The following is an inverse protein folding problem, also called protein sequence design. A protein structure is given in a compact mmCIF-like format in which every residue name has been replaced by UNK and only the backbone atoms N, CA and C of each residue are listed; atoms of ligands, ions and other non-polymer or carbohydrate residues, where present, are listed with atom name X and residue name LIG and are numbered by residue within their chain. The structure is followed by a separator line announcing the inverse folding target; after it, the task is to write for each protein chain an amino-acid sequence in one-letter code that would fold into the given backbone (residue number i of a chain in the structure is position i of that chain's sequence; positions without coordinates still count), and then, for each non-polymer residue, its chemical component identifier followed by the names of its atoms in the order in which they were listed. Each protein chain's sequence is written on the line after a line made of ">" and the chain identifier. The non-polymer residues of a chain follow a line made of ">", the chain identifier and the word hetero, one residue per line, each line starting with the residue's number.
data_IF_088800309941
#
_entry.id   IF_088800309941
#
_cell.length_a   1.000
_cell.length_b   1.000
_cell.length_c   1.000
_cell.angle_alpha   90.00
_cell.angle_beta   90.00
_cell.angle_gamma   90.00
#
_symmetry.space_group_name_H-M   'P 1'
#
loop_
_entity.id
_entity.type
_entity.pdbx_description
1 polymer ?
#
# COMPACT_ATOMS: atom_id res chain seq x y z
N UNK A 1 32.52 -45.48 -18.85
CA UNK A 1 31.79 -44.91 -19.47
C UNK A 1 31.73 -43.48 -18.57
N UNK A 2 30.95 -43.68 -16.63
CA UNK A 2 31.16 -42.19 -15.65
C UNK A 2 32.68 -41.73 -16.00
N UNK A 3 33.66 -42.68 -15.40
CA UNK A 3 35.13 -42.52 -15.50
C UNK A 3 35.30 -40.98 -16.51
N UNK A 4 35.23 -41.56 -17.61
CA UNK A 4 35.55 -40.69 -18.84
C UNK A 4 34.79 -39.46 -18.69
N UNK A 5 33.96 -39.20 -18.58
CA UNK A 5 32.61 -37.97 -18.05
C UNK A 5 33.25 -36.92 -16.81
N UNK A 6 33.43 -37.46 -15.67
CA UNK A 6 34.20 -37.16 -14.85
C UNK A 6 35.58 -36.77 -15.03
N UNK A 7 36.60 -37.46 -15.83
CA UNK A 7 37.72 -36.73 -16.17
C UNK A 7 37.43 -35.43 -17.03
N UNK A 8 36.74 -35.48 -18.24
CA UNK A 8 36.65 -34.25 -18.95
C UNK A 8 36.07 -33.21 -18.00
N UNK A 9 35.36 -33.28 -17.34
CA UNK A 9 34.90 -32.26 -16.14
C UNK A 9 36.28 -31.83 -15.46
N UNK A 10 36.43 -32.70 -14.80
CA UNK A 10 38.05 -32.16 -14.34
C UNK A 10 38.98 -31.67 -15.17
N UNK A 11 39.27 -32.09 -15.99
CA UNK A 11 39.98 -31.07 -17.08
C UNK A 11 39.56 -29.80 -17.63
N UNK A 12 38.14 -29.52 -17.60
CA UNK A 12 37.36 -28.42 -18.28
C UNK A 12 37.73 -27.41 -17.23
N UNK A 13 37.60 -27.89 -15.98
CA UNK A 13 37.04 -26.86 -14.72
C UNK A 13 38.74 -26.66 -14.50
N UNK A 14 39.89 -27.14 -14.86
CA UNK A 14 41.54 -26.96 -14.67
C UNK A 14 41.90 -26.02 -15.32
N UNK A 15 41.34 -26.57 -16.82
CA UNK A 15 41.73 -24.79 -17.67
C UNK A 15 40.70 -23.68 -17.44
N UNK A 16 39.59 -24.04 -17.64
CA UNK A 16 38.52 -22.71 -17.26
C UNK A 16 38.47 -21.66 -15.93
N UNK A 17 38.66 -22.71 -14.94
CA UNK A 17 38.34 -22.13 -14.02
C UNK A 17 39.47 -21.10 -13.29
N UNK A 18 40.65 -21.10 -13.28
CA UNK A 18 41.30 -19.56 -12.62
C UNK A 18 40.86 -18.07 -13.60
N UNK A 19 40.17 -18.29 -14.58
CA UNK A 19 40.10 -16.92 -15.69
C UNK A 19 38.65 -16.73 -14.58
N UNK A 20 37.48 -17.32 -14.76
CA UNK A 20 36.35 -17.30 -13.79
C UNK A 20 36.16 -16.98 -12.44
N UNK A 21 36.96 -17.96 -11.23
CA UNK A 21 37.36 -17.40 -10.40
C UNK A 21 37.83 -15.68 -10.07
N UNK A 22 38.75 -15.33 -10.81
CA UNK A 22 39.26 -13.99 -10.74
C UNK A 22 37.88 -12.97 -11.37
N UNK A 23 37.08 -13.34 -11.83
CA UNK A 23 36.72 -12.02 -12.85
C UNK A 23 35.01 -12.41 -11.94
N UNK A 24 34.51 -13.38 -10.88
CA UNK A 24 33.73 -13.48 -10.21
C UNK A 24 33.34 -12.49 -9.75
N UNK A 25 34.66 -11.90 -8.75
CA UNK A 25 34.11 -11.11 -6.92
C UNK A 25 33.96 -9.42 -8.09
N UNK A 26 34.30 -9.04 -8.83
CA UNK A 26 34.68 -8.02 -9.91
C UNK A 26 32.94 -7.67 -10.44
N UNK A 27 32.33 -8.77 -10.42
CA UNK A 27 30.86 -8.55 -11.19
C UNK A 27 29.83 -8.92 -10.41
N UNK A 28 30.00 -10.10 -9.02
CA UNK A 28 29.03 -10.21 -8.43
C UNK A 28 28.48 -8.58 -7.68
N UNK A 29 29.46 -7.84 -7.08
CA UNK A 29 28.44 -6.14 -6.25
C UNK A 29 27.77 -5.79 -6.86
N UNK A 30 27.93 -5.55 -8.65
CA UNK A 30 27.09 -4.77 -9.52
C UNK A 30 25.53 -5.46 -10.15
N UNK A 31 26.01 -6.97 -9.98
CA UNK A 31 24.44 -7.33 -10.45
C UNK A 31 23.94 -8.19 -9.19
N UNK A 32 24.69 -8.22 -8.01
CA UNK A 32 24.04 -8.47 -6.65
C UNK A 32 23.12 -6.97 -6.00
N UNK A 33 23.74 -6.04 -6.31
CA UNK A 33 23.03 -4.59 -5.88
C UNK A 33 22.13 -4.42 -6.72
N UNK A 34 22.13 -4.69 -7.96
CA UNK A 34 20.73 -4.17 -8.75
C UNK A 34 19.77 -5.40 -8.67
N UNK A 35 19.95 -6.48 -8.16
CA UNK A 35 18.69 -7.56 -8.07
C UNK A 35 18.12 -7.28 -6.68
N UNK A 36 19.11 -6.93 -5.32
CA UNK A 36 18.05 -6.36 -4.33
C UNK A 36 17.54 -4.90 -4.43
N UNK A 37 18.15 -3.88 -5.04
CA UNK A 37 17.24 -2.96 -5.79
C UNK A 37 16.27 -3.28 -6.17
N UNK A 38 16.10 -4.22 -7.28
CA UNK A 38 14.94 -4.50 -7.84
C UNK A 38 13.61 -5.20 -7.17
N UNK A 39 13.86 -6.29 -6.03
CA UNK A 39 13.22 -6.75 -5.12
C UNK A 39 12.66 -5.74 -4.22
N UNK A 40 13.01 -4.40 -3.64
CA UNK A 40 13.07 -4.26 -3.08
C UNK A 40 11.87 -3.18 -3.74
N UNK A 41 11.88 -2.55 -4.95
CA UNK A 41 11.35 -1.63 -5.72
C UNK A 41 9.46 -2.48 -5.90
N UNK A 42 10.20 -4.11 -5.84
CA UNK A 42 8.73 -5.01 -6.31
C UNK A 42 7.66 -5.16 -4.64
N UNK A 43 8.69 -4.85 -3.32
CA UNK A 43 7.94 -4.84 -2.35
C UNK A 43 7.28 -4.42 -1.87
N UNK A 44 8.10 -3.06 -2.53
CA UNK A 44 7.17 -1.41 -1.95
C UNK A 44 6.17 -1.21 -3.00
N UNK A 45 5.83 -1.60 -4.12
CA UNK A 45 4.70 -1.56 -5.07
C UNK A 45 3.55 -2.52 -4.52
N UNK A 46 3.94 -3.66 -4.31
CA UNK A 46 2.70 -4.53 -3.66
C UNK A 46 2.25 -3.79 -1.93
N UNK A 47 3.20 -3.07 -0.86
CA UNK A 47 2.70 -2.28 -0.35
C UNK A 47 1.91 -1.06 -0.53
N UNK A 48 1.98 -0.97 -1.88
CA UNK A 48 1.92 0.82 -2.04
C UNK A 48 0.17 0.22 -2.22
N UNK A 49 0.06 -0.88 -2.94
CA UNK A 49 -1.62 -1.07 -3.57
C UNK A 49 -2.06 -1.41 -2.52
N UNK A 50 -1.74 -2.62 -1.54
CA UNK A 50 -2.69 -2.51 -0.16
C UNK A 50 -2.96 -1.15 0.18
N UNK A 51 -1.39 -0.60 0.21
CA UNK A 51 -1.91 0.99 1.63
C UNK A 51 -3.08 2.01 0.88
N UNK A 52 -3.07 1.61 -0.71
CA UNK A 52 -4.25 2.73 -1.27
C UNK A 52 -6.00 1.95 -1.34
N UNK A 53 -5.28 0.93 -1.46
CA UNK A 53 -7.19 -0.06 -1.31
C UNK A 53 -7.40 0.39 0.22
N UNK A 54 -6.80 0.25 1.70
CA UNK A 54 -7.15 0.76 2.48
C UNK A 54 -7.44 2.01 2.68
N UNK A 55 -6.78 3.08 2.31
CA UNK A 55 -7.20 4.28 1.98
C UNK A 55 -8.29 4.83 1.82
N UNK A 56 -8.45 4.22 0.50
CA UNK A 56 -10.10 4.23 -0.12
C UNK A 56 -11.16 3.93 0.54
N UNK A 57 -11.14 2.56 1.15
CA UNK A 57 -11.89 2.03 2.10
C UNK A 57 -12.12 3.15 3.35
N UNK A 58 -11.08 3.57 4.18
CA UNK A 58 -11.48 4.07 5.23
C UNK A 58 -12.24 5.35 4.57
N UNK A 59 -12.00 5.75 3.43
CA UNK A 59 -12.98 7.20 3.13
C UNK A 59 -14.11 6.95 3.15
N UNK A 60 -14.41 5.81 2.35
CA UNK A 60 -15.89 5.25 1.81
C UNK A 60 -16.57 5.06 3.09
N UNK A 61 -15.85 4.27 3.82
CA UNK A 61 -16.38 3.92 5.26
C UNK A 61 -16.67 5.27 5.98
N UNK A 62 -15.82 6.45 6.44
CA UNK A 62 -16.17 7.40 6.82
C UNK A 62 -17.11 8.33 6.19
N UNK A 63 -17.43 8.15 5.00
CA UNK A 63 -18.67 8.69 4.41
C UNK A 63 -19.78 8.19 4.69
N UNK A 64 -19.73 6.87 4.48
CA UNK A 64 -20.86 6.24 5.19
C UNK A 64 -21.38 6.45 6.58
N UNK A 65 -20.66 6.30 7.53
CA UNK A 65 -20.91 6.73 8.91
C UNK A 65 -21.42 8.03 8.89
N UNK A 66 -20.85 9.08 8.22
CA UNK A 66 -21.14 10.66 8.04
C UNK A 66 -23.25 10.36 7.74
N UNK A 67 -22.89 9.90 7.29
CA UNK A 67 -24.63 9.67 5.99
C UNK A 67 -25.33 9.20 7.04
N UNK A 68 -24.81 7.75 7.51
CA UNK A 68 -25.76 7.48 8.36
C UNK A 68 -26.07 8.18 10.02
N UNK A 69 -25.02 8.84 10.30
CA UNK A 69 -25.66 9.87 11.59
C UNK A 69 -26.11 10.71 11.13
N UNK A 70 -26.25 11.43 9.74
CA UNK A 70 -27.19 12.57 9.62
C UNK A 70 -28.77 11.80 10.06
N UNK A 71 -28.94 10.55 8.87
CA UNK A 71 -30.14 10.20 8.60
C UNK A 71 -30.91 9.41 10.25
N UNK A 72 -29.87 8.38 10.92
CA UNK A 72 -30.21 8.33 12.34
C UNK A 72 -30.99 9.97 13.09
N UNK A 73 -29.52 11.28 13.01
CA UNK A 73 -29.94 12.28 13.78
C UNK A 73 -31.49 12.94 13.38
N UNK A 74 -31.93 12.81 11.80
CA UNK A 74 -33.40 13.03 11.68
C UNK A 74 -34.72 12.35 12.21
N UNK A 75 -33.89 11.29 12.26
CA UNK A 75 -35.21 10.07 12.73
C UNK A 75 -35.27 10.18 13.84
N UNK A 76 -34.27 10.43 15.15
CA UNK A 76 -34.26 10.64 16.26
C UNK A 76 -34.88 11.95 16.65
N UNK A 77 -35.14 12.87 15.69
CA UNK A 77 -35.66 13.80 15.98
C UNK A 77 -37.21 14.38 15.57
N UNK A 78 -37.60 13.03 15.08
CA UNK A 78 -38.79 12.52 14.50
C UNK A 78 -39.45 13.26 13.08
N UNK A 79 -37.80 13.45 12.42
CA UNK A 79 -38.18 14.55 11.05
C UNK A 79 -37.66 13.53 9.77
N UNK A 80 -38.17 13.77 8.71
CA UNK A 80 -37.82 13.15 7.46
C UNK A 80 -37.79 14.18 6.69
N UNK A 81 -36.29 13.95 5.92
CA UNK A 81 -36.01 14.69 4.21
C UNK A 81 -36.91 14.15 3.62
N UNK A 82 -38.25 15.16 2.78
CA UNK A 82 -38.74 15.04 1.47
C UNK A 82 -37.64 15.50 0.32
N UNK A 83 -37.32 14.77 -0.40
CA UNK A 83 -36.46 15.09 -2.01
C UNK A 83 -37.39 15.96 -2.68
N UNK A 84 -38.73 15.69 -2.63
CA UNK A 84 -39.46 16.14 -3.45
C UNK A 84 -39.57 17.85 -3.06
N UNK A 85 -40.12 18.08 -2.00
CA UNK A 85 -39.49 19.32 -1.94
C UNK A 85 -38.34 20.05 -1.32
N UNK A 86 -37.54 19.48 -1.02
CA UNK A 86 -35.95 20.15 -0.30
C UNK A 86 -36.23 19.91 0.97
N UNK A 87 -37.01 19.75 1.79
CA UNK A 87 -36.91 20.22 2.60
C UNK A 87 -37.18 18.92 3.86
N UNK A 88 -37.19 19.76 5.16
CA UNK A 88 -37.33 18.26 6.24
C UNK A 88 -38.64 18.72 7.08
N UNK A 89 -39.81 17.57 7.01
CA UNK A 89 -40.97 17.15 7.21
C UNK A 89 -40.64 16.94 8.68
N UNK A 90 -41.51 17.14 9.66
CA UNK A 90 -42.29 16.60 10.65
C UNK A 90 -42.93 15.16 10.32
N UNK A 91 -42.46 14.01 10.99
CA UNK A 91 -43.62 12.41 10.55
C UNK A 91 -43.62 12.18 11.58
N UNK A 92 -45.15 11.67 11.05
CA UNK A 92 -45.63 10.82 12.35
C UNK A 92 -44.66 8.80 12.67
N UNK A 93 -43.91 9.05 13.31
CA UNK A 93 -42.78 7.96 13.76
C UNK A 93 -43.21 7.69 14.60
N UNK A 94 -43.25 6.24 15.08
CA UNK A 94 -44.03 5.82 16.72
C UNK A 94 -43.41 5.94 17.38
N UNK A 95 -43.00 5.69 18.63
CA UNK A 95 -42.38 5.58 19.85
C UNK A 95 -40.84 4.71 19.60
N UNK A 96 -41.49 2.99 19.09
CA UNK A 96 -40.25 2.06 19.11
C UNK A 96 -39.16 2.37 17.86
N UNK A 97 -39.90 3.00 17.12
CA UNK A 97 -38.63 3.30 15.65
C UNK A 97 -37.92 4.65 16.23
N UNK A 98 -38.16 5.60 17.02
CA UNK A 98 -37.56 6.40 17.94
C UNK A 98 -35.90 5.91 18.52
N UNK A 99 -36.91 5.29 19.47
CA UNK A 99 -35.87 4.43 20.18
C UNK A 99 -34.92 3.86 19.31
N UNK A 100 -34.86 3.00 18.44
CA UNK A 100 -34.19 2.00 17.64
C UNK A 100 -33.25 3.02 16.62
N UNK A 101 -33.85 4.23 16.32
CA UNK A 101 -32.62 5.43 15.89
C UNK A 101 -31.78 6.04 16.98
N UNK A 102 -32.47 5.78 17.86
CA UNK A 102 -31.25 6.35 18.96
C UNK A 102 -30.17 5.40 19.24
N UNK A 103 -30.20 4.04 19.21
CA UNK A 103 -29.31 3.19 19.67
C UNK A 103 -28.26 3.00 18.20
N UNK A 104 -29.03 3.24 17.32
CA UNK A 104 -28.50 3.05 16.05
C UNK A 104 -27.60 4.68 15.73
N UNK A 105 -28.23 5.62 16.64
CA UNK A 105 -27.06 7.05 16.55
C UNK A 105 -26.02 6.76 17.72
N UNK A 106 -26.75 6.66 18.81
CA UNK A 106 -25.18 6.29 19.70
C UNK A 106 -24.35 5.07 19.42
N UNK A 107 -24.56 4.12 18.88
CA UNK A 107 -23.59 3.02 17.83
C UNK A 107 -22.57 3.96 17.12
N UNK A 108 -23.57 4.81 15.71
CA UNK A 108 -22.60 5.73 15.07
C UNK A 108 -21.55 6.62 15.56
N UNK A 109 -21.99 7.21 16.51
CA UNK A 109 -21.58 8.62 17.10
C UNK A 109 -20.36 7.81 18.19
N UNK A 110 -20.48 6.74 18.77
CA UNK A 110 -19.39 5.77 19.68
C UNK A 110 -18.66 5.59 18.74
N UNK A 111 -19.04 5.37 17.72
CA UNK A 111 -17.89 4.43 16.50
C UNK A 111 -17.03 5.41 15.79
N UNK A 112 -17.91 6.93 15.43
CA UNK A 112 -16.91 7.62 14.70
C UNK A 112 -15.44 8.37 15.04
N UNK A 113 -15.72 8.39 16.19
CA UNK A 113 -13.92 8.37 17.03
C UNK A 113 -12.85 7.44 16.59
N UNK A 114 -13.26 5.95 16.24
CA UNK A 114 -12.47 4.86 15.81
C UNK A 114 -12.12 4.85 14.56
N UNK A 115 -13.29 5.51 13.41
CA UNK A 115 -13.09 5.63 12.41
C UNK A 115 -12.06 7.14 11.95
N UNK A 116 -12.15 8.33 12.74
CA UNK A 116 -11.47 9.52 12.80
C UNK A 116 -10.06 8.63 12.69
N UNK A 117 -10.02 8.06 13.46
CA UNK A 117 -8.53 7.43 13.88
C UNK A 117 -7.95 6.28 12.66
N UNK A 118 -8.83 5.61 12.62
CA UNK A 118 -8.40 4.61 11.19
C UNK A 118 -8.28 5.77 9.43
N UNK A 119 -8.86 6.60 9.62
CA UNK A 119 -8.77 7.59 8.35
C UNK A 119 -7.40 8.22 8.63
N UNK A 120 -6.68 8.83 9.59
CA UNK A 120 -5.45 9.30 10.29
C UNK A 120 -4.19 8.52 9.85
N UNK A 121 -4.71 7.55 10.94
CA UNK A 121 -3.21 6.18 10.48
C UNK A 121 -3.14 5.81 9.37
N UNK A 122 -4.20 5.95 8.19
CA UNK A 122 -3.68 4.93 6.93
C UNK A 122 -4.01 6.17 6.00
N UNK A 123 -4.23 7.31 6.35
CA UNK A 123 -3.55 8.97 5.25
C UNK A 123 -2.32 9.23 5.75
N UNK A 124 -1.60 9.22 7.07
CA UNK A 124 -0.36 8.80 7.22
C UNK A 124 0.49 7.88 6.47
N UNK A 125 0.36 6.54 7.22
CA UNK A 125 1.22 5.37 6.00
C UNK A 125 0.79 5.37 4.56
N UNK A 126 0.19 6.06 4.25
CA UNK A 126 -0.58 6.04 2.48
C UNK A 126 0.60 7.63 2.40
N UNK A 127 0.58 8.40 2.92
CA UNK A 127 1.93 9.44 3.13
C UNK A 127 3.61 9.08 2.93
N UNK A 128 3.48 8.12 4.01
CA UNK A 128 4.75 7.27 4.65
C UNK A 128 5.24 6.79 3.31
N UNK A 129 4.73 6.12 2.71
CA UNK A 129 5.18 4.89 1.63
C UNK A 129 4.80 5.45 0.30
N UNK A 130 4.67 6.28 0.40
CA UNK A 130 4.48 7.13 -1.27
C UNK A 130 5.75 7.91 -1.45
N UNK A 131 6.22 8.46 0.02
CA UNK A 131 7.23 9.03 -0.07
C UNK A 131 8.87 8.50 0.10
N UNK A 132 8.29 7.17 0.61
CA UNK A 132 9.45 6.00 0.41
C UNK A 132 9.70 5.47 -1.17
N UNK A 133 8.75 5.08 -1.78
CA UNK A 133 8.52 5.03 -3.20
C UNK A 133 9.12 5.99 -3.98
N UNK A 134 8.96 7.15 -3.59
CA UNK A 134 9.73 8.68 -4.50
C UNK A 134 10.98 8.61 -4.31
N UNK A 135 11.21 8.03 -2.77
CA UNK A 135 12.83 7.91 -2.66
C UNK A 135 13.29 6.84 -3.59
N UNK A 136 13.17 6.12 -3.21
CA UNK A 136 13.98 4.56 -3.73
C UNK A 136 13.69 4.98 -4.98
N UNK A 137 12.78 5.63 -6.23
CA UNK A 137 12.69 5.75 -7.40
C UNK A 137 14.48 6.58 -7.95
N UNK A 138 14.42 7.82 -7.09
CA UNK A 138 15.39 8.71 -6.95
C UNK A 138 16.91 8.11 -6.51
N UNK A 139 17.04 6.90 -5.54
CA UNK A 139 18.05 6.28 -5.46
C UNK A 139 18.47 5.23 -6.73
N UNK A 140 17.43 4.25 -7.02
CA UNK A 140 17.49 4.00 -8.61
C UNK A 140 18.28 4.87 -9.38
N UNK A 141 17.57 6.53 -9.65
CA UNK A 141 18.42 6.91 -10.49
C UNK A 141 19.79 6.88 -10.81
N UNK A 142 19.88 7.64 -9.33
CA UNK A 142 21.73 7.90 -8.48
C UNK A 142 22.36 6.86 -8.88
N UNK A 143 21.90 5.49 -8.76
CA UNK A 143 22.77 4.32 -9.13
C UNK A 143 23.25 4.13 -10.99
N UNK A 144 21.91 4.06 -11.30
CA UNK A 144 22.16 4.45 -12.98
C UNK A 144 22.97 5.58 -13.32
N UNK A 145 22.67 6.25 -12.60
CA UNK A 145 23.81 7.53 -13.19
C UNK A 145 25.07 7.32 -12.85
N UNK A 146 25.21 6.79 -11.81
CA UNK A 146 27.03 6.37 -11.26
C UNK A 146 26.96 5.50 -12.38
N UNK A 147 26.67 4.20 -12.61
CA UNK A 147 27.19 3.49 -13.33
C UNK A 147 27.48 3.69 -14.72
N UNK A 148 26.46 4.80 -15.55
CA UNK A 148 26.71 5.24 -16.88
C UNK A 148 27.71 5.88 -17.10
N UNK A 149 28.54 7.08 -15.96
CA UNK A 149 29.34 7.81 -15.64
C UNK A 149 30.47 6.93 -15.31
N UNK A 150 30.72 5.54 -15.04
CA UNK A 150 31.67 4.77 -14.80
C UNK A 150 32.10 4.04 -15.91
N UNK A 151 31.06 3.79 -16.93
CA UNK A 151 31.26 3.22 -18.01
C UNK A 151 31.48 4.32 -19.31
N UNK A 152 31.22 5.40 -18.96
CA UNK A 152 31.64 6.66 -20.28
C UNK A 152 33.40 7.32 -19.58
N UNK A 153 33.68 6.65 -18.58
CA UNK A 153 35.08 7.26 -18.45
C UNK A 153 36.20 6.25 -18.97
N UNK A 154 35.75 5.06 -19.40
CA UNK A 154 36.19 3.60 -19.67
C UNK A 154 36.38 3.87 -21.18
#
# INVERSE_FOLDING_TARGET
>A
MIKYQLNLCRIYVSYFGPQYVKLLPLISPIVGGSIFVVILVDLTNVLTIHMRCFHLYSKLLFKLFSSGIRSSYYAFMGKKYNPLRNRVDEADIGFDHRLFATFVFLLLVFLMPTMVVFCLVFSGLFIIVQSVTEGLIFLTKLYVDSLTKIFADN
#
